data_IF_642392921238
#
_entry.id   IF_642392921238
#
_cell.length_a   1.000
_cell.length_b   1.000
_cell.length_c   1.000
_cell.angle_alpha   90.00
_cell.angle_beta   90.00
_cell.angle_gamma   90.00
#
_symmetry.space_group_name_H-M   'P 1'
#
loop_
_entity.id
_entity.type
_entity.pdbx_description
1 polymer ?
#
# COMPACT_ATOMS: atom_id res chain seq x y z
N UNK A 1 1.23 -4.01 -7.95
CA UNK A 1 2.77 -3.35 -7.79
C UNK A 1 3.11 -4.29 -6.54
N UNK A 2 3.06 -4.44 -5.29
CA UNK A 2 2.95 -4.99 -4.27
C UNK A 2 3.45 -6.61 -4.47
N UNK A 3 2.54 -6.98 -4.96
CA UNK A 3 2.64 -8.41 -5.41
C UNK A 3 3.72 -8.76 -6.26
N UNK A 4 4.44 -8.12 -7.35
CA UNK A 4 4.71 -8.55 -8.15
C UNK A 4 6.04 -8.40 -7.78
N UNK A 5 6.84 -7.06 -7.17
CA UNK A 5 8.00 -6.87 -6.36
C UNK A 5 8.14 -8.09 -4.94
N UNK A 6 6.91 -8.71 -4.87
CA UNK A 6 6.93 -9.25 -3.01
C UNK A 6 7.95 -10.27 -3.49
N UNK A 7 8.12 -11.25 -4.42
CA UNK A 7 8.75 -12.72 -4.96
C UNK A 7 10.48 -12.24 -5.12
N UNK A 8 10.29 -10.91 -5.28
CA UNK A 8 11.98 -10.94 -5.71
C UNK A 8 12.84 -9.94 -4.30
N UNK A 9 11.78 -9.69 -3.43
CA UNK A 9 12.47 -9.02 -1.93
C UNK A 9 12.13 -9.85 -1.15
N UNK A 10 13.14 -9.28 0.12
CA UNK A 10 12.72 -10.08 2.06
C UNK A 10 11.53 -9.91 2.04
N UNK A 11 11.36 -8.74 2.07
CA UNK A 11 9.90 -7.90 2.30
C UNK A 11 9.87 -6.77 1.79
N UNK A 12 8.30 -6.98 1.22
CA UNK A 12 7.64 -5.99 0.86
C UNK A 12 6.69 -5.28 1.70
N UNK A 13 6.64 -3.78 1.94
CA UNK A 13 5.70 -3.07 2.59
C UNK A 13 5.04 -1.60 2.63
N UNK A 14 3.77 -1.61 2.42
CA UNK A 14 3.12 -0.69 2.57
C UNK A 14 3.28 0.68 3.10
N UNK A 15 3.95 1.62 2.73
CA UNK A 15 3.87 2.83 3.02
C UNK A 15 2.85 3.97 3.46
N UNK A 16 2.51 4.63 4.66
CA UNK A 16 1.52 5.88 4.97
C UNK A 16 1.87 6.60 3.52
N UNK A 17 1.22 6.64 2.42
CA UNK A 17 1.08 8.15 1.70
C UNK A 17 1.58 9.75 2.15
N UNK A 18 0.55 9.79 2.98
CA UNK A 18 0.54 11.00 3.84
C UNK A 18 2.09 11.26 4.77
N UNK A 19 2.44 9.95 4.93
CA UNK A 19 3.48 9.96 6.05
C UNK A 19 4.48 10.37 5.29
N UNK A 20 4.56 9.36 3.96
CA UNK A 20 5.45 9.69 2.82
C UNK A 20 5.63 10.86 2.49
N UNK A 21 4.69 11.26 2.48
CA UNK A 21 4.57 12.72 0.84
C UNK A 21 5.18 14.02 2.37
N UNK A 22 5.61 13.66 3.65
CA UNK A 22 6.46 14.82 4.58
C UNK A 22 7.77 14.59 4.13
N UNK A 23 8.17 13.37 4.07
CA UNK A 23 9.89 13.09 3.71
C UNK A 23 9.86 13.16 2.54
N UNK A 24 9.05 13.04 1.37
CA UNK A 24 9.58 12.86 -0.05
C UNK A 24 9.59 14.22 -1.03
N UNK A 25 10.13 15.65 -0.33
CA UNK A 25 10.07 16.69 -0.60
C UNK A 25 11.89 16.63 -1.43
N UNK A 26 12.28 15.46 -1.93
CA UNK A 26 13.45 15.67 -2.67
C UNK A 26 13.99 16.23 -3.98
N UNK A 27 14.67 17.10 -4.35
CA UNK A 27 14.90 17.88 -5.25
C UNK A 27 15.18 16.44 -6.83
N UNK A 28 15.59 15.57 -6.34
CA UNK A 28 16.12 14.79 -7.42
C UNK A 28 15.59 13.05 -6.74
N UNK A 29 14.18 13.22 -7.88
CA UNK A 29 13.44 12.01 -7.90
C UNK A 29 13.87 10.53 -8.82
N UNK A 30 14.83 9.76 -8.10
CA UNK A 30 14.93 8.46 -8.98
C UNK A 30 14.28 7.20 -8.09
N UNK A 31 13.61 6.41 -8.56
CA UNK A 31 13.53 5.01 -8.25
C UNK A 31 14.62 4.56 -7.03
N UNK A 32 15.71 4.55 -7.52
CA UNK A 32 17.09 3.83 -6.81
C UNK A 32 17.01 4.74 -5.31
N UNK A 33 17.50 5.96 -5.59
CA UNK A 33 17.67 6.71 -4.48
C UNK A 33 15.79 6.51 -3.32
N UNK A 34 15.02 7.03 -3.98
CA UNK A 34 13.48 6.76 -2.86
C UNK A 34 13.62 5.69 -2.38
N UNK A 35 14.22 4.38 -3.21
CA UNK A 35 13.84 3.43 -2.52
C UNK A 35 14.92 2.68 -1.21
N UNK A 36 15.82 3.24 -1.44
CA UNK A 36 17.34 3.71 -0.56
C UNK A 36 16.84 4.41 0.76
N UNK A 37 16.26 5.64 0.44
CA UNK A 37 15.85 6.57 1.51
C UNK A 37 14.41 5.87 2.37
N UNK A 38 13.93 5.43 1.58
CA UNK A 38 12.52 4.77 2.20
C UNK A 38 12.95 3.78 2.92
N UNK A 39 13.80 2.82 2.79
CA UNK A 39 14.02 1.66 3.22
C UNK A 39 15.33 2.02 4.78
N UNK A 40 16.24 2.76 4.54
CA UNK A 40 16.83 3.41 5.71
C UNK A 40 15.52 4.38 6.78
N UNK A 41 14.58 4.87 6.43
CA UNK A 41 13.63 5.13 7.32
C UNK A 41 12.54 4.59 7.67
N UNK A 42 12.56 3.16 7.26
CA UNK A 42 11.74 2.13 7.65
C UNK A 42 12.48 1.32 8.23
N UNK A 43 13.75 1.38 8.68
CA UNK A 43 14.54 0.74 9.37
C UNK A 43 15.05 1.52 10.61
N UNK A 44 14.68 2.97 10.88
CA UNK A 44 14.54 3.51 11.57
C UNK A 44 13.37 4.11 12.28
N UNK A 45 12.64 3.18 12.33
CA UNK A 45 11.05 3.34 12.41
C UNK A 45 10.35 4.11 12.67
N UNK A 46 10.54 5.34 11.63
CA UNK A 46 10.25 6.46 11.22
C UNK A 46 9.59 6.47 9.68
N UNK A 47 9.08 5.39 9.49
CA UNK A 47 8.29 4.95 8.38
C UNK A 47 6.80 3.83 9.06
N UNK A 48 5.83 4.21 9.45
CA UNK A 48 5.13 3.26 9.87
C UNK A 48 3.92 2.31 8.69
N UNK A 49 4.41 0.78 9.35
CA UNK A 49 3.89 0.33 8.06
C UNK A 49 1.64 0.08 8.05
N UNK A 50 1.66 0.58 6.88
CA UNK A 50 -0.16 0.14 6.95
C UNK A 50 -0.15 -1.14 7.05
N UNK A 51 -1.39 -1.75 7.86
CA UNK A 51 -1.93 -3.41 7.76
C UNK A 51 -2.12 -3.28 6.01
N UNK A 52 -1.86 -4.76 5.12
CA UNK A 52 -2.45 -5.11 4.37
C UNK A 52 -3.44 -6.46 4.67
N UNK A 53 -4.20 -6.20 4.09
CA UNK A 53 -5.05 -7.92 4.16
C UNK A 53 -4.49 -9.32 3.18
N UNK A 54 -4.65 -10.44 3.86
CA UNK A 54 -4.48 -11.40 3.23
C UNK A 54 -5.48 -11.51 1.79
N UNK A 55 -4.80 -12.51 0.98
CA UNK A 55 -5.70 -12.65 -0.41
C UNK A 55 -7.36 -12.75 0.07
N UNK A 56 -7.53 -13.74 0.51
CA UNK A 56 -9.27 -13.62 0.71
C UNK A 56 -10.01 -12.73 1.22
N UNK A 57 -8.99 -11.95 1.73
CA UNK A 57 -9.95 -10.58 2.08
C UNK A 57 -10.14 -9.37 1.15
N UNK A 58 -9.57 -9.04 0.79
CA UNK A 58 -9.61 -8.27 -0.58
C UNK A 58 -10.69 -8.89 -1.73
N UNK A 59 -10.85 -10.58 -2.00
CA UNK A 59 -11.94 -11.01 -2.64
C UNK A 59 -13.35 -10.51 -2.06
N UNK A 60 -13.30 -10.97 -1.01
CA UNK A 60 -14.68 -11.22 0.23
C UNK A 60 -14.92 -9.76 0.09
N UNK A 61 -14.03 -8.12 0.37
CA UNK A 61 -14.76 -7.03 0.28
C UNK A 61 -15.52 -6.58 -1.06
N UNK A 62 -14.82 -7.19 -2.58
CA UNK A 62 -14.93 -7.10 -3.41
C UNK A 62 -16.79 -7.62 -3.94
N UNK A 63 -16.75 -9.13 -2.90
CA UNK A 63 -18.09 -9.55 -3.41
C UNK A 63 -19.52 -8.88 -2.43
N UNK A 64 -18.81 -8.56 -1.07
CA UNK A 64 -19.98 -7.36 -0.82
C UNK A 64 -19.60 -6.37 -0.87
N UNK A 65 -19.07 -5.51 -1.70
CA UNK A 65 -19.17 -3.89 -2.40
C UNK A 65 -20.55 -4.36 -3.42
N UNK A 66 -19.97 -5.42 -4.27
CA UNK A 66 -20.87 -5.77 -5.80
C UNK A 66 -22.39 -5.93 -5.11
N UNK A 67 -22.75 -6.72 -4.68
CA UNK A 67 -23.95 -7.08 -3.40
C UNK A 67 -24.74 -5.64 -3.09
N UNK A 68 -23.98 -5.23 -2.37
CA UNK A 68 -24.38 -3.76 -1.85
C UNK A 68 -24.74 -3.10 -2.92
N UNK A 69 -24.09 -2.52 -4.09
CA UNK A 69 -24.34 -1.82 -5.30
C UNK A 69 -25.80 -2.40 -5.70
N UNK A 70 -25.62 -3.25 -6.08
CA UNK A 70 -26.65 -4.13 -6.76
C UNK A 70 -28.69 -3.83 -5.87
N UNK A 71 -28.05 -3.82 -4.23
CA UNK A 71 -29.49 -3.47 -3.76
C UNK A 71 -29.35 -2.17 -3.55
N UNK A 72 -28.17 -1.09 -3.56
CA UNK A 72 -28.63 0.11 -3.59
C UNK A 72 -28.94 0.83 -5.27
N UNK A 73 -28.71 -0.36 -6.28
CA UNK A 73 -29.88 0.28 -7.09
C UNK A 73 -31.35 -0.23 -7.33
N UNK A 74 -31.59 -0.89 -6.69
CA UNK A 74 -32.84 -1.96 -6.45
C UNK A 74 -33.72 -1.48 -5.34
N UNK A 75 -33.74 -0.61 -4.81
CA UNK A 75 -34.61 -0.39 -3.27
C UNK A 75 -35.69 -1.33 -3.83
N UNK A 76 -36.40 -1.66 -2.64
CA UNK A 76 -37.55 -2.35 -2.44
C UNK A 76 -38.89 -0.96 -2.72
#
# INVERSE_FOLDING_TARGET
MAAIVAPHVKKAVIANPKQVRVIAYAKIKTDTIDAGVLAQRYASDFLPEVWIPDEPTPALRRQVTRRNQIVRKHPA
#
